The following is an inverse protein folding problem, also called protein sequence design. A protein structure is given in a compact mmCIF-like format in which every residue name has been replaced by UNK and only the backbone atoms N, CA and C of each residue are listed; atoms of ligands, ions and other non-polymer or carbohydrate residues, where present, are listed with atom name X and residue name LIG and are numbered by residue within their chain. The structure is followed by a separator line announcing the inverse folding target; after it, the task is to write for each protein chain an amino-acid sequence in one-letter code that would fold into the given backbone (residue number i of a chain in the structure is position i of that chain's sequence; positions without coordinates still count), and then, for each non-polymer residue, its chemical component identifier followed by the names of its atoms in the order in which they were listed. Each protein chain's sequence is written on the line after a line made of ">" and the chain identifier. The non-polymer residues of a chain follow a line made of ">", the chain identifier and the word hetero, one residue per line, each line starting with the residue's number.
data_IF_629886784916
#
_entry.id   IF_629886784916
#
_cell.length_a   1.000
_cell.length_b   1.000
_cell.length_c   1.000
_cell.angle_alpha   90.00
_cell.angle_beta   90.00
_cell.angle_gamma   90.00
#
_symmetry.space_group_name_H-M   'P 1'
#
loop_
_entity.id
_entity.type
_entity.pdbx_description
1 polymer ?
#
# COMPACT_ATOMS: atom_id res chain seq x y z
N UNK A 1 7.18 -8.91 42.06
CA UNK A 1 8.74 -8.90 41.37
C UNK A 1 9.27 -7.66 42.37
N UNK A 2 10.24 -7.55 42.30
CA UNK A 2 10.94 -6.56 42.79
C UNK A 2 11.70 -5.70 41.79
N UNK A 3 11.96 -4.71 41.80
CA UNK A 3 12.83 -3.33 40.73
C UNK A 3 13.87 -3.80 40.31
N UNK A 4 15.17 -4.25 41.73
CA UNK A 4 15.92 -5.00 41.04
C UNK A 4 16.28 -6.24 40.43
N UNK A 5 15.26 -6.95 40.19
CA UNK A 5 15.18 -7.86 39.45
C UNK A 5 14.61 -7.93 37.95
N UNK A 6 13.92 -6.95 38.00
CA UNK A 6 13.28 -5.96 36.15
C UNK A 6 14.57 -5.13 35.96
N UNK A 7 15.47 -5.16 36.51
CA UNK A 7 16.72 -4.02 36.14
C UNK A 7 17.89 -4.99 35.50
N UNK A 8 18.18 -6.10 36.46
CA UNK A 8 18.58 -7.46 35.49
C UNK A 8 18.24 -8.19 34.55
N UNK A 9 16.97 -8.09 34.21
CA UNK A 9 16.09 -8.76 32.85
C UNK A 9 16.61 -7.78 31.95
N UNK A 10 16.51 -6.31 32.55
CA UNK A 10 16.62 -5.26 30.64
C UNK A 10 18.49 -5.20 30.84
N UNK A 11 19.27 -4.95 31.75
CA UNK A 11 20.53 -5.69 31.36
C UNK A 11 21.20 -6.51 30.53
N UNK A 12 20.09 -7.74 30.39
CA UNK A 12 20.70 -8.87 29.63
C UNK A 12 20.19 -8.45 28.33
N UNK A 13 19.57 -7.33 27.91
CA UNK A 13 19.08 -6.67 26.92
C UNK A 13 20.31 -6.27 25.58
N UNK A 14 21.39 -6.16 26.45
CA UNK A 14 22.19 -5.22 25.66
C UNK A 14 23.43 -6.38 25.87
N UNK A 15 23.53 -7.56 26.50
CA UNK A 15 24.87 -7.78 26.16
C UNK A 15 25.48 -8.99 24.92
N UNK A 16 26.56 -8.89 24.66
CA UNK A 16 26.92 -9.25 23.94
C UNK A 16 26.80 -10.83 23.39
N UNK A 17 26.23 -10.95 22.81
CA UNK A 17 25.60 -12.24 22.43
C UNK A 17 26.95 -12.57 21.09
N UNK A 18 27.70 -13.53 21.33
CA UNK A 18 28.57 -14.73 20.38
C UNK A 18 27.36 -15.97 20.01
N UNK A 19 26.77 -15.58 18.73
CA UNK A 19 26.20 -16.75 17.83
C UNK A 19 26.78 -17.64 18.17
N UNK A 20 26.86 -18.97 19.26
CA UNK A 20 27.34 -20.43 18.74
C UNK A 20 26.29 -20.50 17.64
N UNK A 21 27.27 -21.25 16.73
CA UNK A 21 27.03 -21.90 16.22
C UNK A 21 25.86 -23.27 15.98
N UNK A 22 24.65 -22.95 16.88
CA UNK A 22 23.90 -24.10 16.86
C UNK A 22 23.60 -24.55 15.53
N UNK A 23 23.79 -26.14 15.50
CA UNK A 23 23.71 -26.80 14.18
C UNK A 23 22.35 -26.64 13.61
N UNK A 24 22.05 -25.85 13.32
CA UNK A 24 20.80 -25.63 11.95
C UNK A 24 21.60 -26.20 11.21
N UNK A 25 20.81 -27.46 10.75
CA UNK A 25 20.88 -28.15 9.27
C UNK A 25 20.78 -27.32 8.11
N UNK A 26 21.85 -26.93 8.08
CA UNK A 26 21.94 -25.56 6.67
C UNK A 26 21.09 -25.95 5.22
N UNK A 27 20.49 -27.44 5.43
CA UNK A 27 20.10 -27.93 3.90
C UNK A 27 18.49 -28.02 4.24
N UNK A 28 18.15 -27.94 5.50
CA UNK A 28 16.49 -27.42 5.85
C UNK A 28 16.63 -25.97 5.89
N UNK A 29 17.23 -25.46 6.01
CA UNK A 29 17.27 -23.54 6.35
C UNK A 29 17.12 -23.10 4.68
N UNK A 30 18.50 -24.05 3.76
CA UNK A 30 18.35 -23.84 2.80
C UNK A 30 16.71 -23.82 1.90
N UNK A 31 16.19 -24.91 2.16
CA UNK A 31 15.04 -24.99 1.24
C UNK A 31 13.58 -24.44 1.52
N UNK A 32 13.65 -24.07 2.92
CA UNK A 32 12.85 -23.35 3.39
C UNK A 32 12.87 -22.04 3.04
N UNK A 33 14.01 -21.09 2.70
CA UNK A 33 14.37 -20.38 2.24
C UNK A 33 14.17 -19.96 1.21
N UNK A 34 14.18 -20.87 0.05
CA UNK A 34 13.63 -20.87 -0.86
C UNK A 34 12.53 -20.97 -1.52
N UNK A 35 11.64 -21.64 -0.66
CA UNK A 35 10.45 -21.98 -0.58
C UNK A 35 9.90 -20.48 -0.22
N UNK A 36 9.95 -19.82 0.42
CA UNK A 36 9.71 -18.36 1.32
C UNK A 36 10.27 -17.50 -0.29
N UNK A 37 11.26 -17.72 -0.83
CA UNK A 37 11.51 -16.87 -1.99
C UNK A 37 10.82 -17.29 -3.02
N UNK A 38 10.07 -18.21 -3.59
CA UNK A 38 9.14 -18.46 -4.38
C UNK A 38 7.55 -18.49 -4.01
N UNK A 39 7.42 -18.03 -2.79
CA UNK A 39 6.23 -17.85 -2.51
C UNK A 39 6.06 -16.24 -2.55
N UNK A 40 7.45 -15.55 -1.87
CA UNK A 40 7.39 -14.36 -2.45
C UNK A 40 6.99 -14.08 -3.92
N UNK A 41 7.44 -15.32 -4.62
CA UNK A 41 7.72 -14.77 -6.41
C UNK A 41 6.54 -15.18 -7.08
N UNK A 42 5.53 -16.32 -6.15
CA UNK A 42 4.23 -16.84 -6.82
C UNK A 42 3.23 -16.17 -6.01
N UNK A 43 3.54 -15.77 -5.15
CA UNK A 43 1.99 -14.86 -4.19
C UNK A 43 1.78 -15.74 -3.59
N UNK A 44 1.92 -17.06 -3.15
CA UNK A 44 1.60 -18.10 -2.47
C UNK A 44 1.04 -18.03 -0.66
N UNK A 45 1.52 -16.58 -0.33
CA UNK A 45 0.62 -16.24 0.93
C UNK A 45 -1.04 -15.76 0.83
N UNK A 46 -1.60 -16.70 0.85
CA UNK A 46 -2.84 -16.95 1.55
C UNK A 46 -3.69 -15.24 1.15
N UNK A 47 -3.82 -14.71 0.06
CA UNK A 47 -5.09 -13.86 -0.22
C UNK A 47 -5.28 -14.06 -1.85
N UNK A 48 -5.03 -14.98 -2.41
CA UNK A 48 -5.03 -14.97 -4.01
C UNK A 48 -5.76 -14.70 -4.86
N UNK A 49 -6.95 -14.01 -4.43
CA UNK A 49 -7.82 -13.54 -5.14
C UNK A 49 -8.16 -12.12 -5.01
N UNK A 50 -7.63 -11.15 -3.63
CA UNK A 50 -7.71 -10.11 -3.87
C UNK A 50 -6.06 -9.08 -4.24
N UNK A 51 -5.31 -9.98 -4.36
CA UNK A 51 -3.45 -9.20 -4.61
C UNK A 51 -3.55 -9.45 -6.34
N UNK A 52 -4.02 -10.21 -7.22
CA UNK A 52 -4.27 -10.62 -8.57
C UNK A 52 -4.93 -9.26 -9.44
N UNK A 53 -6.15 -8.74 -8.78
CA UNK A 53 -6.88 -7.59 -8.71
C UNK A 53 -6.04 -6.69 -8.04
N UNK A 54 -5.46 -6.39 -7.06
CA UNK A 54 -4.99 -5.44 -6.34
C UNK A 54 -3.08 -4.54 -8.20
N UNK A 55 -2.77 -5.95 -8.17
CA UNK A 55 -1.81 -5.60 -9.38
C UNK A 55 -2.24 -5.22 -10.66
N UNK A 56 -3.38 -5.98 -11.07
CA UNK A 56 -3.73 -5.22 -12.34
C UNK A 56 -4.64 -4.22 -11.79
N UNK A 57 -5.03 -3.76 -10.56
CA UNK A 57 -5.98 -2.23 -10.50
C UNK A 57 -4.84 -1.66 -10.67
N UNK A 58 -3.71 -2.10 -9.74
CA UNK A 58 -2.47 -0.62 -9.67
C UNK A 58 -2.25 -0.21 -11.31
N UNK A 59 -2.21 -1.82 -12.30
CA UNK A 59 -1.45 -1.02 -13.20
C UNK A 59 -2.60 -0.42 -14.27
N UNK A 60 -4.15 -0.86 -13.95
CA UNK A 60 -4.99 -0.37 -14.66
C UNK A 60 -5.10 1.66 -13.91
N UNK A 61 -4.85 1.88 -12.67
CA UNK A 61 -4.85 3.22 -12.09
C UNK A 61 -3.71 4.03 -12.93
N UNK A 62 -2.42 3.23 -13.02
CA UNK A 62 -0.98 4.25 -13.82
C UNK A 62 -1.94 4.29 -14.72
N UNK A 63 -2.58 3.90 -15.79
CA UNK A 63 -2.69 4.00 -17.03
C UNK A 63 -3.84 4.95 -17.35
N UNK A 64 -4.76 5.60 -16.25
CA UNK A 64 -5.39 6.61 -16.12
C UNK A 64 -4.62 8.22 -16.11
N UNK A 65 -4.86 8.87 -17.41
CA UNK A 65 -4.70 9.85 -17.04
C UNK A 65 -5.00 10.93 -16.37
N UNK A 66 -4.39 11.68 -15.58
CA UNK A 66 -5.54 13.07 -14.43
C UNK A 66 -4.90 14.14 -14.87
N UNK A 67 -5.76 15.19 -14.82
CA UNK A 67 -4.73 16.44 -15.36
C UNK A 67 -4.34 16.76 -14.28
N UNK A 68 -3.23 17.93 -14.43
CA UNK A 68 -2.31 18.30 -13.30
C UNK A 68 -3.39 19.77 -12.45
N UNK A 69 -4.41 20.50 -13.44
CA UNK A 69 -5.22 21.45 -12.87
C UNK A 69 -6.39 20.67 -11.66
N UNK A 70 -6.14 19.79 -11.58
CA UNK A 70 -7.25 18.88 -10.72
C UNK A 70 -6.37 18.29 -9.46
N UNK A 71 -5.18 18.04 -9.85
CA UNK A 71 -4.85 17.77 -8.72
C UNK A 71 -3.98 18.75 -8.22
N UNK A 72 -3.71 19.89 -8.92
CA UNK A 72 -2.70 21.44 -7.99
C UNK A 72 -3.93 21.61 -7.00
N UNK A 73 -5.31 22.01 -7.75
CA UNK A 73 -7.00 22.20 -6.49
C UNK A 73 -6.52 21.31 -5.53
N UNK A 74 -6.57 20.37 -5.59
CA UNK A 74 -6.99 19.17 -3.74
C UNK A 74 -5.23 19.57 -3.32
N UNK A 75 -4.47 19.82 -3.94
CA UNK A 75 -2.84 19.87 -3.05
C UNK A 75 -3.46 21.36 -2.33
N UNK A 76 -3.74 22.51 -2.89
CA UNK A 76 -4.04 23.93 -2.46
C UNK A 76 -5.12 23.52 -1.47
N UNK A 77 -6.26 23.01 -2.05
CA UNK A 77 -7.35 23.07 -1.27
C UNK A 77 -7.24 22.15 0.29
N UNK A 78 -6.47 21.40 -0.09
CA UNK A 78 -6.64 20.05 1.55
C UNK A 78 -5.43 20.14 2.04
N UNK A 79 -4.34 20.89 1.67
CA UNK A 79 -2.96 20.68 1.57
C UNK A 79 -2.59 19.38 1.93
N UNK A 80 -2.58 18.81 1.28
CA UNK A 80 -2.26 17.19 1.30
C UNK A 80 -1.28 16.57 0.21
N UNK A 81 -0.40 16.24 0.04
CA UNK A 81 0.74 15.88 -0.84
C UNK A 81 -0.02 15.33 -2.20
N UNK A 82 0.83 15.64 -3.33
CA UNK A 82 0.64 15.88 -4.76
C UNK A 82 0.16 13.78 -4.91
N UNK A 83 1.26 13.14 -4.38
CA UNK A 83 0.93 11.64 -4.85
C UNK A 83 -0.50 11.22 -4.24
N UNK A 84 -1.02 11.72 -2.70
CA UNK A 84 -2.42 11.24 -2.54
C UNK A 84 -3.61 11.98 -3.07
N UNK A 85 -3.15 13.10 -3.44
CA UNK A 85 -3.77 14.02 -4.97
C UNK A 85 -4.25 12.96 -6.38
N UNK A 86 -3.14 12.79 -6.72
CA UNK A 86 -3.25 11.40 -7.68
C UNK A 86 -3.68 10.71 -7.91
N UNK A 87 -3.62 9.63 -6.61
CA UNK A 87 -4.22 8.72 -6.41
C UNK A 87 -5.68 8.45 -6.02
N UNK A 88 -6.26 9.31 -5.16
CA UNK A 88 -7.62 9.55 -5.02
C UNK A 88 -8.13 9.98 -6.09
N UNK A 89 -7.64 10.82 -7.36
CA UNK A 89 -8.74 10.92 -7.96
C UNK A 89 -8.50 9.55 -9.71
N UNK A 90 -7.49 8.90 -9.58
CA UNK A 90 -7.48 8.09 -10.13
C UNK A 90 -7.88 7.39 -9.77
N UNK A 91 -8.37 6.15 -8.16
CA UNK A 91 -9.36 5.64 -7.95
C UNK A 91 -10.81 6.30 -8.13
N UNK A 92 -11.06 7.24 -7.51
CA UNK A 92 -12.23 7.90 -8.32
C UNK A 92 -12.88 7.16 -10.06
N UNK A 93 -11.68 7.79 -10.46
CA UNK A 93 -11.89 8.04 -12.43
C UNK A 93 -12.13 6.00 -12.64
N UNK A 94 -11.21 4.95 -11.67
CA UNK A 94 -11.61 4.11 -12.24
C UNK A 94 -12.33 3.21 -11.55
N UNK A 95 -13.08 3.77 -10.33
CA UNK A 95 -14.36 3.23 -10.02
C UNK A 95 -15.55 3.38 -10.60
N UNK A 96 -15.64 4.98 -11.44
CA UNK A 96 -16.77 5.73 -11.76
C UNK A 96 -16.69 4.90 -13.69
N UNK A 97 -15.74 3.95 -13.96
CA UNK A 97 -15.89 3.31 -15.12
C UNK A 97 -15.20 4.11 -16.55
N UNK A 98 -14.14 4.23 -16.33
CA UNK A 98 -13.76 5.57 -17.49
C UNK A 98 -13.47 6.01 -18.48
N UNK A 99 -14.14 6.92 -18.75
CA UNK A 99 -14.22 7.61 -19.93
C UNK A 99 -14.34 9.45 -19.57
N UNK A 100 -13.26 9.76 -19.70
CA UNK A 100 -13.15 11.09 -19.41
C UNK A 100 -12.85 11.52 -21.07
N UNK A 101 -14.45 11.60 -22.04
CA UNK A 101 -14.40 12.24 -23.23
C UNK A 101 -14.80 13.74 -23.04
N UNK A 102 -14.26 14.53 -23.40
CA UNK A 102 -14.58 15.95 -23.49
C UNK A 102 -16.37 15.83 -23.98
N UNK A 103 -17.26 15.37 -23.96
CA UNK A 103 -18.39 15.49 -24.00
C UNK A 103 -19.36 15.51 -23.38
N UNK A 104 -20.26 16.73 -23.37
CA UNK A 104 -21.62 17.28 -22.39
C UNK A 104 -22.30 16.15 -22.62
N UNK A 105 -22.54 15.59 -21.09
CA UNK A 105 -23.34 14.51 -21.22
C UNK A 105 -24.21 14.83 -20.16
N UNK A 106 -25.39 15.01 -20.43
CA UNK A 106 -26.56 15.79 -19.29
C UNK A 106 -26.91 14.80 -18.64
N UNK A 107 -26.78 14.54 -17.38
CA UNK A 107 -26.84 13.01 -16.83
C UNK A 107 -25.73 13.12 -15.32
N UNK A 108 -26.36 13.90 -14.43
CA UNK A 108 -26.52 13.73 -12.97
C UNK A 108 -25.39 12.77 -12.31
N UNK A 109 -23.88 12.54 -12.62
CA UNK A 109 -23.28 12.26 -12.66
C UNK A 109 -22.28 12.98 -11.64
N UNK A 110 -21.91 13.10 -10.28
CA UNK A 110 -20.94 13.45 -9.44
C UNK A 110 -19.23 14.07 -10.11
N UNK A 111 -19.15 15.35 -10.38
CA UNK A 111 -17.62 15.60 -11.45
C UNK A 111 -16.38 14.68 -10.23
N UNK A 112 -15.34 13.91 -11.14
CA UNK A 112 -14.81 13.61 -10.51
C UNK A 112 -13.91 14.01 -9.43
N UNK A 113 -13.61 15.42 -9.74
CA UNK A 113 -12.65 16.20 -8.44
C UNK A 113 -14.15 16.06 -7.16
N UNK A 114 -14.84 16.68 -7.49
CA UNK A 114 -16.40 16.59 -6.20
C UNK A 114 -16.29 15.31 -5.45
N UNK A 115 -16.04 13.81 -6.19
CA UNK A 115 -16.44 12.49 -5.35
C UNK A 115 -14.64 12.80 -4.55
N UNK A 116 -13.76 12.77 -5.55
CA UNK A 116 -12.64 12.44 -4.88
C UNK A 116 -12.32 13.75 -3.65
N UNK A 117 -12.78 15.07 -3.88
CA UNK A 117 -12.98 15.53 -2.84
C UNK A 117 -13.96 15.42 -1.49
N UNK A 118 -15.28 14.38 -2.00
CA UNK A 118 -15.55 14.04 -0.83
C UNK A 118 -15.24 12.93 -0.34
N UNK A 119 -14.48 12.25 -0.46
CA UNK A 119 -13.69 10.80 -0.12
C UNK A 119 -12.64 11.15 1.18
N UNK A 120 -11.57 12.30 0.09
CA UNK A 120 -10.50 12.94 1.07
C UNK A 120 -11.18 13.58 2.38
N UNK A 121 -11.84 14.04 2.34
CA UNK A 121 -13.24 14.97 4.22
C UNK A 121 -13.52 13.83 4.84
N UNK A 122 -14.08 12.41 3.77
CA UNK A 122 -14.36 11.69 4.89
C UNK A 122 -13.76 10.43 5.53
N UNK A 123 -12.53 10.36 4.92
CA UNK A 123 -11.56 9.66 5.46
C UNK A 123 -10.76 10.32 6.39
#
# INVERSE_FOLDING_TARGET
>A
MTAQDEAKQLDSVTDRVTEEESTMDASAAKSKVLSLSSDVHTGKFMDSAAEEKSKSAKKALAAIEVSKEDIDVLVEELEISEDVADKALREVLFEGGGIVTDGAGEGASPSPLGEALRRLIRS
#
